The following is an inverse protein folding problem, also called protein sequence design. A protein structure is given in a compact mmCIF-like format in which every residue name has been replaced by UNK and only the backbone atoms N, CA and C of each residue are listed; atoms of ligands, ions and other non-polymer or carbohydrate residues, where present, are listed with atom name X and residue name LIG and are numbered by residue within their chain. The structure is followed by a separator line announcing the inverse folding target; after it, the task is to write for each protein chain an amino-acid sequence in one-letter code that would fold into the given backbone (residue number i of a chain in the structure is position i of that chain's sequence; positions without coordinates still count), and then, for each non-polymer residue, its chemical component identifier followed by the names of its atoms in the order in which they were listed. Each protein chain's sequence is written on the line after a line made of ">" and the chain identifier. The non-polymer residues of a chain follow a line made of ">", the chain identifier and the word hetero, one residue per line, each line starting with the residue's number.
data_IF_599085398387
#
_entry.id   IF_599085398387
#
_cell.length_a   1.000
_cell.length_b   1.000
_cell.length_c   1.000
_cell.angle_alpha   90.00
_cell.angle_beta   90.00
_cell.angle_gamma   90.00
#
_symmetry.space_group_name_H-M   'P 1'
#
loop_
_entity.id
_entity.type
_entity.pdbx_description
1 polymer ?
#
# COMPACT_ATOMS: atom_id res chain seq x y z
N UNK A 1 10.89 -0.51 -1.05
CA UNK A 1 11.20 -0.09 -2.33
C UNK A 1 10.92 -0.83 -3.56
N UNK A 2 9.96 0.29 -4.44
CA UNK A 2 9.19 -0.69 -5.26
C UNK A 2 9.52 -0.56 -6.69
N UNK A 3 9.29 -1.11 -7.73
CA UNK A 3 9.20 -0.94 -9.17
C UNK A 3 8.16 -0.80 -10.08
N UNK A 4 8.77 0.46 -10.66
CA UNK A 4 7.55 0.83 -11.59
C UNK A 4 7.08 0.20 -12.71
N UNK A 5 6.51 -0.38 -13.49
CA UNK A 5 5.54 -1.24 -14.61
C UNK A 5 6.66 -0.37 -15.44
N UNK A 6 6.38 0.84 -16.15
CA UNK A 6 7.52 1.13 -16.64
C UNK A 6 9.54 0.28 -16.90
N UNK A 7 9.29 0.17 -16.04
CA UNK A 7 11.20 -0.53 -15.48
C UNK A 7 10.25 -1.94 -15.98
N UNK A 8 9.87 -2.37 -15.39
CA UNK A 8 9.34 -4.23 -15.84
C UNK A 8 9.50 -4.49 -16.94
N UNK A 9 8.76 -3.67 -17.77
CA UNK A 9 8.52 -3.41 -19.38
C UNK A 9 9.72 -2.67 -20.12
N UNK A 10 10.64 -2.14 -19.91
CA UNK A 10 11.97 -2.58 -20.15
C UNK A 10 13.10 -3.64 -20.11
N UNK A 11 12.52 -4.05 -18.67
CA UNK A 11 13.58 -5.43 -18.45
C UNK A 11 12.93 -6.51 -19.56
N UNK A 12 11.49 -6.69 -19.23
CA UNK A 12 10.91 -7.50 -20.32
C UNK A 12 11.22 -7.32 -21.56
N UNK A 13 11.34 -6.40 -21.84
CA UNK A 13 12.03 -6.08 -23.70
C UNK A 13 13.65 -6.72 -23.68
N UNK A 14 14.18 -6.52 -22.94
CA UNK A 14 15.63 -7.28 -22.72
C UNK A 14 15.69 -8.44 -23.22
N UNK A 15 14.92 -9.10 -21.95
CA UNK A 15 15.26 -10.40 -21.62
C UNK A 15 14.38 -10.96 -23.03
N UNK A 16 13.28 -10.64 -23.81
CA UNK A 16 12.75 -10.85 -24.85
C UNK A 16 13.78 -10.68 -26.25
N UNK A 17 14.95 -9.81 -26.16
CA UNK A 17 16.09 -9.19 -27.00
C UNK A 17 15.01 -8.50 -27.86
N UNK A 18 14.21 -7.34 -27.59
CA UNK A 18 12.97 -7.17 -28.52
C UNK A 18 13.31 -5.40 -28.33
N UNK A 19 13.61 -4.71 -26.83
CA UNK A 19 13.98 -3.76 -26.57
C UNK A 19 14.76 -2.67 -27.38
N UNK A 20 14.55 -1.56 -28.07
CA UNK A 20 15.10 -0.60 -28.29
C UNK A 20 14.45 0.64 -28.22
N UNK A 21 15.57 1.74 -27.83
CA UNK A 21 14.97 2.90 -27.43
C UNK A 21 15.59 4.50 -27.61
N UNK A 22 15.60 5.13 -27.95
CA UNK A 22 16.37 6.64 -28.52
C UNK A 22 15.60 8.22 -28.28
N UNK A 23 15.99 8.79 -28.45
CA UNK A 23 15.72 10.18 -28.37
C UNK A 23 15.78 10.94 -29.53
N UNK A 24 14.40 11.14 -30.29
CA UNK A 24 14.42 11.81 -31.59
C UNK A 24 15.21 12.98 -32.02
N UNK A 25 16.33 13.32 -32.81
CA UNK A 25 17.39 14.29 -33.35
C UNK A 25 16.76 15.04 -34.36
N UNK A 26 15.28 14.81 -34.95
CA UNK A 26 14.98 16.02 -35.62
C UNK A 26 13.43 16.33 -35.28
N UNK A 27 12.94 17.46 -35.94
CA UNK A 27 11.27 17.54 -35.59
C UNK A 27 10.73 16.62 -36.83
N UNK A 28 10.01 15.64 -36.35
CA UNK A 28 9.12 14.97 -37.11
C UNK A 28 7.40 15.57 -37.38
N UNK A 29 6.45 14.56 -37.82
CA UNK A 29 5.21 14.68 -37.63
C UNK A 29 4.24 14.19 -36.47
N UNK A 30 3.09 13.94 -37.10
CA UNK A 30 1.89 13.19 -36.34
C UNK A 30 2.41 11.64 -36.91
N UNK A 31 2.83 11.37 -38.16
CA UNK A 31 2.64 10.06 -38.48
C UNK A 31 4.68 9.59 -38.76
N UNK A 32 5.25 10.61 -38.32
CA UNK A 32 6.90 10.32 -38.51
C UNK A 32 7.84 10.89 -36.96
N UNK A 33 8.35 9.81 -37.03
CA UNK A 33 9.85 10.39 -36.15
C UNK A 33 10.90 10.04 -36.44
N UNK A 34 11.60 11.42 -36.38
CA UNK A 34 13.13 11.44 -36.81
C UNK A 34 14.24 11.36 -35.89
N UNK A 35 15.37 10.78 -36.55
CA UNK A 35 16.23 10.17 -35.53
C UNK A 35 17.14 9.26 -36.08
N UNK A 36 18.47 10.04 -36.46
CA UNK A 36 19.65 9.85 -37.18
C UNK A 36 20.39 8.46 -36.65
N UNK A 37 19.57 7.91 -35.04
CA UNK A 37 20.67 6.49 -34.92
C UNK A 37 19.66 5.15 -35.74
N UNK A 38 18.41 5.49 -36.19
CA UNK A 38 17.95 4.44 -36.70
C UNK A 38 18.52 4.37 -38.17
N UNK A 39 19.20 5.21 -38.84
CA UNK A 39 20.29 4.56 -39.86
C UNK A 39 20.95 3.76 -40.14
N UNK A 40 21.21 3.10 -38.75
CA UNK A 40 22.52 2.37 -38.62
C UNK A 40 21.11 0.50 -38.31
N UNK A 41 20.10 0.80 -38.38
CA UNK A 41 19.32 0.13 -38.25
C UNK A 41 18.98 -0.80 -39.90
N UNK A 42 18.95 -2.05 -39.76
CA UNK A 42 18.29 -2.85 -41.34
C UNK A 42 16.83 -2.37 -41.31
N UNK A 43 16.19 -2.26 -42.59
CA UNK A 43 14.81 -2.09 -42.70
C UNK A 43 14.23 -3.18 -42.15
N UNK A 44 14.66 -4.76 -42.44
CA UNK A 44 14.34 -6.36 -41.78
C UNK A 44 14.30 -5.63 -40.23
N UNK A 45 14.80 -4.96 -39.62
CA UNK A 45 14.71 -5.12 -38.41
C UNK A 45 13.68 -4.38 -37.36
N UNK A 46 13.19 -3.34 -37.92
CA UNK A 46 11.82 -2.56 -37.82
C UNK A 46 10.77 -2.55 -39.17
N UNK A 47 9.33 -2.83 -38.60
CA UNK A 47 8.60 -3.71 -39.62
C UNK A 47 7.31 -3.12 -39.31
N UNK A 48 6.83 -3.58 -40.21
CA UNK A 48 4.88 -2.85 -40.32
C UNK A 48 4.34 -3.48 -39.12
N UNK A 49 4.40 -4.73 -38.79
CA UNK A 49 4.04 -5.07 -37.86
C UNK A 49 4.55 -5.06 -36.15
N UNK A 50 5.09 -3.92 -36.29
CA UNK A 50 5.88 -3.66 -35.23
C UNK A 50 5.07 -2.10 -34.28
N UNK A 51 5.36 -1.87 -32.96
CA UNK A 51 5.08 -0.42 -32.54
C UNK A 51 5.83 0.44 -32.15
N UNK A 52 5.58 1.69 -32.36
CA UNK A 52 6.47 2.77 -31.36
C UNK A 52 5.60 2.98 -29.59
N UNK A 53 6.39 3.27 -28.89
CA UNK A 53 5.88 3.66 -28.15
C UNK A 53 6.53 5.23 -27.49
N UNK A 54 5.93 6.29 -27.18
CA UNK A 54 5.97 7.57 -26.59
C UNK A 54 6.30 7.51 -24.82
N UNK A 55 7.65 7.80 -24.82
CA UNK A 55 8.02 7.69 -23.25
C UNK A 55 8.75 9.01 -22.84
N UNK A 56 8.97 10.03 -23.41
CA UNK A 56 9.36 11.65 -22.69
C UNK A 56 8.00 11.92 -22.11
N UNK A 57 8.52 12.31 -21.26
CA UNK A 57 7.73 13.29 -19.68
C UNK A 57 7.27 14.59 -20.30
N UNK A 58 6.08 15.10 -19.87
CA UNK A 58 5.56 16.14 -20.19
C UNK A 58 4.75 16.23 -21.87
N UNK A 59 5.64 14.96 -22.58
CA UNK A 59 4.55 15.35 -23.88
C UNK A 59 3.41 15.01 -23.59
N UNK A 60 2.89 15.24 -24.57
CA UNK A 60 1.32 15.46 -25.02
C UNK A 60 0.45 13.79 -25.39
N UNK A 61 1.89 13.26 -26.13
CA UNK A 61 1.44 12.00 -26.32
C UNK A 61 2.14 10.75 -25.70
N UNK A 62 2.48 11.27 -24.50
CA UNK A 62 3.21 10.22 -23.77
C UNK A 62 2.14 8.93 -23.60
N UNK A 63 2.88 8.29 -23.64
CA UNK A 63 2.33 6.64 -23.26
C UNK A 63 1.27 6.06 -24.70
N UNK A 64 1.21 6.61 -25.89
CA UNK A 64 0.69 6.74 -26.86
C UNK A 64 2.03 5.76 -27.21
N UNK A 65 1.49 4.71 -28.19
CA UNK A 65 1.83 3.38 -29.05
C UNK A 65 1.34 3.72 -30.10
N UNK A 66 1.82 3.68 -31.48
CA UNK A 66 1.33 3.66 -32.85
C UNK A 66 2.13 2.45 -33.93
N UNK A 67 1.60 1.90 -34.79
CA UNK A 67 1.89 0.60 -35.86
C UNK A 67 2.73 1.18 -36.68
N UNK A 68 4.12 1.03 -36.27
CA UNK A 68 5.05 1.22 -37.67
C UNK A 68 4.77 0.74 -38.92
N UNK A 69 4.41 1.37 -39.78
CA UNK A 69 4.60 1.67 -41.21
C UNK A 69 5.84 1.26 -42.22
N UNK A 70 6.97 2.04 -41.57
CA UNK A 70 8.15 1.58 -42.86
C UNK A 70 9.23 2.66 -41.79
N UNK A 71 10.42 2.03 -42.29
CA UNK A 71 11.95 2.73 -41.76
C UNK A 71 12.39 3.43 -42.97
N UNK A 72 12.60 4.40 -43.02
CA UNK A 72 13.26 5.11 -43.94
C UNK A 72 15.16 5.11 -43.68
N UNK A 73 15.88 3.56 -44.20
CA UNK A 73 17.41 3.55 -43.38
C UNK A 73 17.92 4.60 -43.62
N UNK A 74 17.63 4.99 -45.01
CA UNK A 74 19.13 6.34 -45.66
C UNK A 74 18.80 7.56 -44.90
N UNK A 75 17.84 8.25 -44.71
CA UNK A 75 16.93 9.25 -43.70
C UNK A 75 17.12 9.13 -42.19
N UNK A 76 16.63 8.00 -41.84
CA UNK A 76 16.49 7.79 -40.17
C UNK A 76 15.36 8.27 -40.03
N UNK A 77 13.79 7.89 -40.77
CA UNK A 77 13.00 8.41 -40.73
C UNK A 77 11.70 7.56 -39.90
N UNK A 78 11.38 6.91 -39.50
CA UNK A 78 10.23 6.12 -38.72
C UNK A 78 9.04 6.64 -39.25
N UNK A 79 7.92 5.78 -40.07
CA UNK A 79 7.23 6.24 -40.08
C UNK A 79 5.19 5.32 -39.85
N UNK A 80 4.61 6.13 -39.06
CA UNK A 80 3.93 5.61 -38.15
C UNK A 80 2.58 6.18 -38.23
N UNK A 81 1.08 5.25 -37.56
CA UNK A 81 0.57 5.92 -37.70
C UNK A 81 0.69 7.38 -36.64
N UNK A 82 -0.73 7.58 -36.98
CA UNK A 82 -0.94 9.19 -36.46
C UNK A 82 -0.66 9.64 -35.32
N UNK A 83 0.13 9.60 -34.29
CA UNK A 83 0.09 10.40 -32.99
C UNK A 83 -1.02 11.16 -32.93
N UNK A 84 -1.55 11.22 -31.50
CA UNK A 84 -2.41 12.80 -31.16
C UNK A 84 -1.67 14.26 -31.68
N UNK A 85 -0.29 14.23 -31.48
CA UNK A 85 0.73 15.39 -31.61
C UNK A 85 1.18 14.60 -32.32
N UNK A 86 1.93 16.03 -32.84
CA UNK A 86 3.87 16.33 -33.34
C UNK A 86 4.61 15.52 -32.89
N UNK A 87 5.29 14.77 -33.36
CA UNK A 87 7.09 14.36 -32.69
C UNK A 87 7.84 15.31 -32.75
N UNK A 88 8.29 16.06 -31.57
CA UNK A 88 9.31 17.24 -31.73
C UNK A 88 10.84 16.81 -31.81
N UNK A 89 11.83 17.32 -31.92
CA UNK A 89 13.04 16.95 -31.15
C UNK A 89 13.18 16.77 -29.89
N UNK A 90 13.99 15.83 -29.32
CA UNK A 90 14.17 15.21 -27.81
C UNK A 90 13.65 14.62 -27.81
N UNK A 91 12.32 14.00 -28.31
CA UNK A 91 11.79 12.88 -27.78
C UNK A 91 12.20 11.72 -27.56
N UNK A 92 11.95 11.28 -26.06
CA UNK A 92 12.13 9.72 -25.76
C UNK A 92 11.26 8.82 -26.56
N UNK A 93 11.61 7.92 -26.96
CA UNK A 93 10.65 6.84 -27.84
C UNK A 93 11.24 5.07 -27.58
N UNK A 94 10.02 4.31 -27.77
CA UNK A 94 10.70 3.06 -28.10
C UNK A 94 10.31 1.85 -28.99
N UNK A 95 10.51 0.99 -29.71
CA UNK A 95 10.30 0.22 -30.45
C UNK A 95 9.98 -1.00 -29.99
N UNK A 96 9.06 -1.40 -30.32
CA UNK A 96 8.49 -2.70 -29.77
C UNK A 96 8.19 -3.53 -30.89
N UNK A 97 8.99 -4.44 -30.82
CA UNK A 97 9.46 -5.88 -32.35
C UNK A 97 8.36 -7.21 -32.25
N UNK A 98 8.17 -7.68 -31.35
CA UNK A 98 7.59 -8.55 -30.71
C UNK A 98 6.46 -8.75 -30.26
N UNK A 99 6.06 -7.86 -29.74
CA UNK A 99 4.52 -7.38 -28.80
C UNK A 99 4.87 -6.04 -28.45
N UNK A 100 2.95 -5.96 -28.68
CA UNK A 100 3.19 -3.97 -28.15
C UNK A 100 3.36 -3.58 -26.89
N UNK A 101 3.23 -2.80 -26.26
CA UNK A 101 3.24 -1.61 -24.99
C UNK A 101 2.60 -2.21 -24.05
N UNK A 102 1.01 -2.32 -24.73
CA UNK A 102 0.14 -2.89 -24.07
C UNK A 102 -0.05 -3.92 -23.87
N UNK A 103 0.51 -5.46 -24.84
CA UNK A 103 0.49 -6.30 -24.43
C UNK A 103 1.30 -6.76 -23.30
N UNK A 104 2.99 -5.96 -23.25
CA UNK A 104 3.46 -6.34 -22.11
C UNK A 104 2.67 -5.88 -20.79
N UNK A 105 2.34 -4.92 -20.76
CA UNK A 105 1.52 -4.31 -19.92
C UNK A 105 0.33 -5.26 -18.89
N UNK A 106 -0.32 -5.72 -19.93
CA UNK A 106 -1.55 -6.88 -19.38
C UNK A 106 -0.43 -7.72 -18.97
N UNK A 107 0.05 -8.48 -19.43
CA UNK A 107 0.98 -9.98 -19.16
C UNK A 107 1.59 -9.44 -17.30
N UNK A 108 2.17 -7.98 -17.61
CA UNK A 108 3.16 -7.67 -16.07
C UNK A 108 1.72 -7.71 -15.09
N UNK A 109 0.86 -7.46 -15.24
CA UNK A 109 -0.92 -6.89 -14.67
C UNK A 109 -0.53 -8.09 -13.84
N UNK A 110 -0.78 -9.20 -15.12
CA UNK A 110 -1.16 -10.78 -15.03
C UNK A 110 -0.35 -11.01 -14.21
N UNK A 111 0.58 -11.33 -14.40
CA UNK A 111 2.20 -11.70 -14.11
C UNK A 111 1.83 -11.96 -12.29
N UNK A 112 1.64 -10.50 -12.04
CA UNK A 112 1.66 -10.20 -10.54
C UNK A 112 1.03 -10.90 -10.07
N UNK A 113 -0.51 -10.92 -10.77
CA UNK A 113 -1.12 -11.66 -9.66
C UNK A 113 -0.90 -13.41 -9.79
N UNK A 114 -0.78 -13.65 -10.81
CA UNK A 114 -0.21 -15.52 -11.23
C UNK A 114 1.05 -15.92 -10.67
N UNK A 115 2.04 -14.78 -10.17
CA UNK A 115 3.22 -14.87 -9.29
C UNK A 115 3.08 -15.56 -8.07
N UNK A 116 1.67 -15.47 -7.50
CA UNK A 116 1.25 -15.95 -5.97
C UNK A 116 1.63 -17.76 -6.27
N UNK A 117 2.64 -18.72 -4.91
CA UNK A 117 2.81 -18.08 -4.16
C UNK A 117 4.49 -17.65 -3.76
N UNK A 118 5.33 -18.08 -5.05
CA UNK A 118 6.53 -17.63 -5.51
C UNK A 118 7.26 -16.06 -5.51
N UNK A 119 6.43 -15.20 -5.60
CA UNK A 119 6.92 -13.86 -4.80
C UNK A 119 5.10 -13.15 -4.44
N UNK A 120 5.87 -12.71 -3.06
CA UNK A 120 4.44 -12.01 -2.59
C UNK A 120 4.84 -10.75 -1.92
N UNK A 121 3.92 -9.64 -1.77
CA UNK A 121 3.91 -8.90 -0.89
C UNK A 121 3.95 -9.04 0.49
N UNK A 122 5.19 -8.73 1.65
CA UNK A 122 5.47 -8.62 2.73
C UNK A 122 5.41 -7.72 3.36
N UNK A 123 3.81 -8.17 3.83
CA UNK A 123 3.21 -6.97 5.06
C UNK A 123 3.50 -7.21 6.13
N UNK A 124 3.94 -5.74 7.11
CA UNK A 124 3.96 -5.56 8.52
C UNK A 124 3.29 -4.25 8.96
N UNK A 125 2.49 -4.66 9.25
CA UNK A 125 1.79 -3.74 10.67
C UNK A 125 2.11 -3.83 11.83
N UNK A 126 2.16 -2.23 12.17
CA UNK A 126 2.58 -1.75 13.51
C UNK A 126 1.74 -0.89 14.24
N UNK A 127 0.28 -0.64 13.39
CA UNK A 127 -0.51 0.04 14.53
C UNK A 127 -1.10 -0.24 15.42
N UNK A 128 -1.48 -1.56 15.21
CA UNK A 128 -1.68 -2.11 16.89
C UNK A 128 -1.03 -2.21 17.83
N UNK A 129 -2.39 -2.16 19.11
CA UNK A 129 -1.74 -1.93 20.27
C UNK A 129 -2.62 -3.34 21.41
N UNK A 130 -2.27 -4.21 21.71
CA UNK A 130 -2.19 -5.24 23.08
C UNK A 130 -3.65 -4.55 23.71
N UNK A 131 -4.86 -5.33 23.82
CA UNK A 131 -5.24 -4.88 24.94
C UNK A 131 -6.41 -3.73 24.36
N UNK A 132 -5.92 -2.68 23.34
CA UNK A 132 -7.21 -1.35 22.95
C UNK A 132 -7.62 -2.18 22.59
N UNK A 133 -9.04 -1.52 23.35
CA UNK A 133 -10.63 -1.84 23.02
C UNK A 133 -10.97 -0.93 21.36
N UNK A 134 -10.36 0.00 21.41
CA UNK A 134 -10.57 1.26 20.08
C UNK A 134 -10.39 0.73 18.77
N UNK A 135 -11.08 0.96 17.89
CA UNK A 135 -10.90 0.34 16.00
C UNK A 135 -9.96 1.41 15.99
N UNK A 136 -9.11 1.34 15.38
CA UNK A 136 -8.35 2.10 14.57
C UNK A 136 -7.76 3.34 15.12
N UNK A 137 -7.68 2.95 17.09
CA UNK A 137 -6.70 3.84 17.50
C UNK A 137 -5.40 4.72 16.92
N UNK A 138 -4.94 4.20 16.22
CA UNK A 138 -3.45 4.97 15.65
C UNK A 138 -4.11 5.60 14.38
N UNK A 139 -5.53 5.48 14.07
CA UNK A 139 -6.00 6.50 13.16
C UNK A 139 -5.01 6.15 11.61
N UNK A 140 -4.80 5.24 11.03
CA UNK A 140 -4.85 4.49 9.45
C UNK A 140 -5.64 4.21 8.85
N UNK A 141 -7.06 4.57 9.05
CA UNK A 141 -7.93 3.97 8.43
C UNK A 141 -8.61 4.90 8.12
N UNK A 142 -9.15 5.39 6.39
CA UNK A 142 -9.49 6.70 6.23
C UNK A 142 -10.11 5.87 5.03
N UNK A 143 -11.85 6.86 5.05
CA UNK A 143 -12.54 6.17 3.62
C UNK A 143 -12.29 7.47 3.06
N UNK A 144 -11.98 8.94 3.18
CA UNK A 144 -11.20 9.76 2.42
C UNK A 144 -9.87 10.46 3.40
N UNK A 145 -8.78 11.48 2.30
CA UNK A 145 -8.22 12.22 3.10
C UNK A 145 -8.65 13.17 3.97
N UNK A 146 -10.01 13.53 4.32
CA UNK A 146 -10.87 14.34 5.26
C UNK A 146 -12.02 13.81 5.61
N UNK A 147 -11.76 12.13 6.19
CA UNK A 147 -12.80 11.60 6.65
C UNK A 147 -12.24 9.90 6.95
N UNK A 148 -12.24 9.80 8.48
CA UNK A 148 -12.37 8.53 9.29
C UNK A 148 -13.19 7.14 9.31
N UNK A 149 -12.87 6.19 8.96
CA UNK A 149 -13.53 5.23 8.92
C UNK A 149 -14.06 4.54 10.05
N UNK A 150 -13.82 4.49 11.35
CA UNK A 150 -14.01 4.38 12.26
C UNK A 150 -14.13 5.35 13.72
N UNK A 151 -14.16 6.62 13.31
CA UNK A 151 -14.22 7.49 14.11
C UNK A 151 -15.70 8.53 13.79
N UNK A 152 -16.44 9.05 14.79
CA UNK A 152 -17.41 10.03 14.52
C UNK A 152 -16.39 11.61 14.87
N UNK A 153 -16.61 11.88 13.71
CA UNK A 153 -16.40 13.42 13.87
C UNK A 153 -17.82 14.71 14.09
N UNK A 154 -17.23 15.75 14.68
CA UNK A 154 -18.30 16.91 14.61
C UNK A 154 -17.94 17.76 13.69
N UNK A 155 -17.76 18.87 14.46
CA UNK A 155 -17.64 20.12 13.86
C UNK A 155 -16.40 20.82 13.90
N UNK A 156 -15.08 19.75 14.03
CA UNK A 156 -13.97 20.02 13.58
C UNK A 156 -13.33 19.62 12.38
N UNK A 157 -12.67 20.24 11.46
CA UNK A 157 -12.08 19.47 10.42
C UNK A 157 -11.23 19.06 10.74
N UNK A 158 -11.33 17.54 9.61
CA UNK A 158 -9.89 16.66 10.01
C UNK A 158 -9.31 16.41 8.80
N UNK A 159 -8.38 15.94 8.96
CA UNK A 159 -7.20 15.85 7.44
C UNK A 159 -6.34 14.63 7.92
N UNK A 160 -6.48 13.73 6.99
CA UNK A 160 -4.88 12.77 7.38
C UNK A 160 -3.96 13.52 6.98
N UNK A 161 -2.74 13.12 7.67
CA UNK A 161 -1.57 13.46 7.52
C UNK A 161 -0.68 12.64 7.12
N UNK A 162 0.68 12.56 6.61
CA UNK A 162 1.98 11.68 6.44
C UNK A 162 2.85 12.58 6.58
N UNK A 163 2.78 13.02 6.92
CA UNK A 163 4.27 14.28 7.06
C UNK A 163 4.99 14.31 8.51
N UNK A 164 6.20 13.21 8.10
CA UNK A 164 6.70 12.77 9.55
C UNK A 164 6.78 13.29 10.94
N UNK A 165 6.86 14.70 10.54
CA UNK A 165 7.10 15.32 12.27
C UNK A 165 5.43 15.05 12.97
N UNK A 166 4.72 14.82 12.02
CA UNK A 166 3.05 15.09 12.37
C UNK A 166 2.03 14.47 12.37
N UNK A 167 3.03 12.83 12.51
CA UNK A 167 2.20 11.30 13.18
C UNK A 167 3.62 10.94 13.60
N UNK A 168 2.91 9.78 14.74
CA UNK A 168 3.80 9.32 15.94
C UNK A 168 4.03 8.02 15.82
N UNK A 169 3.05 7.45 15.06
CA UNK A 169 3.09 5.73 14.57
C UNK A 169 2.50 4.93 13.41
N UNK A 170 3.05 4.39 12.96
CA UNK A 170 2.49 3.89 11.47
C UNK A 170 3.14 4.74 10.52
N UNK A 171 2.25 5.29 9.77
CA UNK A 171 2.07 5.99 8.53
C UNK A 171 1.35 7.19 8.39
N UNK A 172 0.66 7.34 9.00
CA UNK A 172 -0.34 8.53 9.27
C UNK A 172 -1.31 9.32 10.27
N UNK A 173 -1.70 10.03 10.78
CA UNK A 173 -2.01 10.25 11.62
C UNK A 173 -3.33 11.56 11.76
N UNK A 174 -4.08 12.06 12.69
CA UNK A 174 -5.55 12.79 12.22
C UNK A 174 -5.22 13.89 12.58
N UNK A 175 -4.72 15.16 11.53
CA UNK A 175 -4.65 16.64 11.69
C UNK A 175 -6.44 16.94 11.99
N UNK A 176 -6.29 17.96 12.94
CA UNK A 176 -7.70 18.81 13.65
C UNK A 176 -7.16 19.99 13.41
N UNK A 177 -8.09 20.69 12.80
CA UNK A 177 -8.09 21.96 12.43
C UNK A 177 -9.18 22.94 12.69
N UNK A 178 -8.66 24.29 12.85
CA UNK A 178 -9.84 25.66 12.39
C UNK A 178 -11.57 25.44 13.64
N UNK A 179 -11.57 24.84 14.09
CA UNK A 179 -13.57 24.44 14.87
C UNK A 179 -13.35 23.66 15.81
N UNK A 180 -13.51 24.25 17.23
CA UNK A 180 -13.42 23.35 18.46
C UNK A 180 -14.90 22.21 17.85
N UNK A 181 -14.58 21.02 18.66
CA UNK A 181 -15.36 19.58 18.33
C UNK A 181 -14.78 18.53 18.50
N UNK A 182 -15.30 17.28 18.41
CA UNK A 182 -14.91 16.29 18.69
C UNK A 182 -14.64 15.23 17.57
N UNK A 183 -13.86 14.21 18.18
CA UNK A 183 -13.55 13.14 17.47
C UNK A 183 -13.89 12.00 18.65
N UNK A 184 -15.21 10.83 18.12
CA UNK A 184 -15.13 9.82 19.39
C UNK A 184 -15.24 8.09 18.70
N UNK A 185 -15.13 7.34 19.44
CA UNK A 185 -16.03 6.20 18.74
C UNK A 185 -16.77 6.06 20.25
N UNK A 186 -17.76 5.13 19.70
CA UNK A 186 -18.93 5.05 21.05
C UNK A 186 -19.26 3.83 20.58
N UNK A 187 -20.40 2.90 21.60
CA UNK A 187 -20.92 1.75 21.25
C UNK A 187 -21.87 1.38 20.01
N UNK A 188 -22.14 2.79 19.00
CA UNK A 188 -22.91 3.11 17.91
C UNK A 188 -22.12 2.66 16.64
N UNK A 189 -20.33 3.10 16.89
CA UNK A 189 -19.61 2.97 16.21
C UNK A 189 -18.64 1.52 16.49
N UNK A 190 -18.55 0.87 17.57
CA UNK A 190 -18.17 -0.06 17.83
C UNK A 190 -19.11 -1.05 19.01
N UNK A 191 -19.81 -1.83 18.67
CA UNK A 191 -20.54 -2.70 20.14
C UNK A 191 -19.83 -3.30 20.49
N UNK A 192 -18.41 -3.90 20.36
CA UNK A 192 -17.25 -4.41 21.83
C UNK A 192 -17.29 -3.75 22.64
N UNK A 193 -17.52 -2.40 22.84
CA UNK A 193 -17.11 -1.30 23.80
C UNK A 193 -18.05 -1.75 24.97
N UNK A 194 -19.14 -2.53 24.54
CA UNK A 194 -20.43 -2.64 25.51
C UNK A 194 -20.28 -3.50 26.49
N UNK A 195 -18.89 -4.41 26.59
CA UNK A 195 -17.97 -5.65 26.82
C UNK A 195 -17.35 -4.86 28.07
N UNK A 196 -16.81 -3.65 28.33
CA UNK A 196 -16.52 -2.47 29.45
C UNK A 196 -17.31 -2.41 30.69
N UNK A 197 -18.93 -2.08 30.27
CA UNK A 197 -19.39 -2.68 31.45
C UNK A 197 -19.30 -3.16 32.48
N UNK A 198 -19.40 -2.56 33.87
CA UNK A 198 -18.70 -3.28 35.09
C UNK A 198 -17.17 -3.15 35.32
N UNK A 199 -16.86 -2.59 34.16
CA UNK A 199 -15.30 -2.66 34.28
C UNK A 199 -14.51 -1.12 34.32
N UNK A 200 -13.44 -0.95 35.37
CA UNK A 200 -12.49 0.30 35.21
C UNK A 200 -11.86 0.13 33.84
N UNK A 201 -12.00 1.45 33.15
CA UNK A 201 -10.96 1.55 31.88
C UNK A 201 -10.11 2.95 31.80
N UNK A 202 -8.83 2.43 31.62
CA UNK A 202 -8.24 4.43 30.79
C UNK A 202 -8.33 4.10 29.77
N UNK A 203 -8.55 5.51 29.21
CA UNK A 203 -8.15 6.20 27.93
C UNK A 203 -7.20 6.67 27.77
N UNK A 204 -6.47 6.80 27.06
CA UNK A 204 -5.38 7.56 26.75
C UNK A 204 -5.11 7.40 25.39
N UNK A 205 -3.97 9.12 24.42
CA UNK A 205 -3.52 8.86 23.39
C UNK A 205 -2.25 9.50 23.43
N UNK A 206 -1.30 9.56 22.27
CA UNK A 206 -0.31 10.80 21.55
C UNK A 206 -1.31 11.96 21.25
N UNK A 207 -0.72 13.12 21.46
CA UNK A 207 -1.24 14.13 21.16
C UNK A 207 -0.45 14.96 20.82
N UNK A 208 -0.25 15.86 19.69
CA UNK A 208 0.90 17.53 19.40
C UNK A 208 -0.28 18.54 19.29
N UNK A 209 0.25 19.58 19.62
CA UNK A 209 -0.52 21.23 20.01
C UNK A 209 0.77 22.17 20.38
N UNK A 210 0.58 23.24 19.45
CA UNK A 210 1.33 24.36 19.83
C UNK A 210 0.72 25.47 20.94
N UNK A 211 -0.46 25.38 21.21
CA UNK A 211 -1.23 25.98 22.19
C UNK A 211 -1.59 25.33 23.56
N UNK A 212 -1.42 25.59 24.69
CA UNK A 212 -1.76 25.20 25.95
C UNK A 212 -3.36 25.33 25.61
N UNK A 213 -4.18 24.13 26.47
CA UNK A 213 -5.48 23.74 26.30
C UNK A 213 -6.30 23.65 24.90
N UNK A 214 -5.04 23.18 24.42
CA UNK A 214 -5.73 22.62 22.41
C UNK A 214 -6.60 21.46 22.67
N UNK A 215 -6.37 20.76 23.47
CA UNK A 215 -6.93 19.41 23.86
C UNK A 215 -7.11 18.75 25.11
N UNK A 216 -8.00 17.85 24.55
CA UNK A 216 -7.89 16.94 26.32
C UNK A 216 -9.25 15.71 25.90
N UNK A 217 -8.96 14.41 26.38
CA UNK A 217 -9.90 13.46 26.59
C UNK A 217 -11.06 13.37 27.58
N UNK A 218 -12.12 12.38 27.53
CA UNK A 218 -12.72 12.04 28.15
C UNK A 218 -13.56 10.92 27.85
N UNK A 219 -14.11 10.38 28.83
CA UNK A 219 -15.03 9.01 28.82
C UNK A 219 -16.53 9.42 29.33
N UNK A 220 -17.22 8.85 29.02
CA UNK A 220 -18.60 8.76 29.23
C UNK A 220 -19.14 7.26 29.62
N UNK A 221 -20.58 6.98 30.22
CA UNK A 221 -21.17 5.92 30.11
C UNK A 221 -22.75 6.16 30.04
N UNK A 222 -22.59 8.09 29.87
CA UNK A 222 -24.33 8.12 30.43
C UNK A 222 -25.29 7.62 31.39
N UNK A 223 -24.60 7.41 32.30
CA UNK A 223 -25.30 7.72 33.94
C UNK A 223 -24.38 8.34 35.01
N UNK A 224 -23.77 8.29 35.03
CA UNK A 224 -22.25 9.10 35.74
C UNK A 224 -22.00 10.53 34.84
N UNK A 225 -21.08 11.07 35.93
CA UNK A 225 -20.34 12.46 35.39
C UNK A 225 -19.52 12.16 34.02
N UNK A 226 -19.54 12.73 32.82
CA UNK A 226 -18.32 12.70 32.37
C UNK A 226 -16.96 12.92 33.25
N UNK A 227 -15.83 11.85 32.46
CA UNK A 227 -14.67 12.01 32.91
C UNK A 227 -13.74 12.57 32.27
N UNK A 228 -13.09 13.53 32.72
CA UNK A 228 -12.03 14.73 31.34
C UNK A 228 -10.54 14.03 32.08
N UNK A 229 -9.77 14.07 30.95
CA UNK A 229 -8.23 14.44 31.47
C UNK A 229 -7.85 15.60 31.64
N UNK A 230 -6.54 15.92 32.01
CA UNK A 230 -6.24 17.52 31.79
C UNK A 230 -5.96 17.83 30.41
N UNK A 231 -5.82 19.14 30.07
CA UNK A 231 -5.83 19.88 28.99
C UNK A 231 -4.14 19.54 28.77
N UNK A 232 -3.73 19.26 27.69
CA UNK A 232 -2.84 19.39 26.86
C UNK A 232 -1.97 20.55 27.16
N UNK A 233 -0.69 20.43 27.28
CA UNK A 233 0.17 21.79 27.74
C UNK A 233 0.90 23.06 26.20
N UNK A 234 1.09 22.58 25.38
CA UNK A 234 1.19 23.13 24.30
C UNK A 234 2.16 23.54 24.15
N UNK A 235 3.18 22.22 24.17
CA UNK A 235 4.51 22.97 23.97
C UNK A 235 5.37 22.10 22.68
N UNK A 236 4.29 21.74 21.29
CA UNK A 236 4.22 21.90 20.15
C UNK A 236 5.12 20.24 20.10
N UNK A 237 5.48 19.67 21.42
CA UNK A 237 5.58 18.25 21.27
C UNK A 237 4.68 17.24 21.45
N UNK A 238 5.35 15.75 20.83
CA UNK A 238 4.07 14.83 21.15
C UNK A 238 4.27 14.14 22.50
N UNK A 239 2.86 14.10 22.86
CA UNK A 239 3.09 13.55 24.68
C UNK A 239 3.37 12.23 24.78
N UNK A 240 3.63 11.98 25.75
CA UNK A 240 4.61 10.96 25.78
C UNK A 240 3.87 9.65 25.80
N UNK A 241 4.14 8.39 26.19
CA UNK A 241 3.80 6.61 26.05
C UNK A 241 3.33 6.25 27.15
N UNK A 242 3.81 7.20 28.46
CA UNK A 242 3.01 6.29 29.91
C UNK A 242 2.10 7.63 29.96
N UNK A 243 0.58 7.02 29.92
CA UNK A 243 -0.30 7.36 30.36
C UNK A 243 -0.62 7.74 31.81
N UNK A 244 0.79 7.53 33.00
CA UNK A 244 -0.35 8.38 34.31
C UNK A 244 1.23 9.35 33.80
N UNK A 245 1.80 9.43 33.23
CA UNK A 245 2.94 10.80 33.35
C UNK A 245 2.60 11.87 32.32
N UNK A 246 1.43 12.17 31.58
CA UNK A 246 0.99 12.55 30.36
C UNK A 246 -0.10 13.64 30.81
N UNK A 247 -0.74 14.72 30.30
CA UNK A 247 -2.08 15.24 30.57
C UNK A 247 -2.95 14.65 29.34
N UNK A 248 -2.76 13.31 28.58
CA UNK A 248 -3.45 12.90 27.46
C UNK A 248 -4.20 11.38 28.44
N UNK A 249 -4.80 11.73 29.55
CA UNK A 249 -5.18 10.59 30.47
C UNK A 249 -6.38 10.42 30.98
N UNK A 250 -6.99 9.48 31.07
CA UNK A 250 -8.56 9.89 32.12
C UNK A 250 -8.89 8.22 31.91
N UNK A 251 -9.29 8.40 33.40
CA UNK A 251 -9.89 6.57 34.04
C UNK A 251 -11.13 7.09 34.69
N UNK A 252 -11.67 5.75 34.10
CA UNK A 252 -13.15 5.72 35.01
C UNK A 252 -13.99 4.12 34.81
N UNK A 253 -14.68 4.41 35.61
CA UNK A 253 -15.39 2.73 36.05
C UNK A 253 -16.33 2.56 34.80
N UNK A 254 -16.68 2.32 34.36
CA UNK A 254 -18.12 2.13 33.28
C UNK A 254 -19.32 1.24 34.41
N UNK A 255 -20.35 2.16 34.68
CA UNK A 255 -21.52 1.49 35.19
C UNK A 255 -21.79 0.45 34.79
N UNK A 256 -22.32 -0.94 35.33
CA UNK A 256 -23.03 -1.88 35.04
C UNK A 256 -24.42 -2.09 34.39
N UNK A 257 -24.54 -0.82 33.86
CA UNK A 257 -26.00 -0.74 32.83
C UNK A 257 -25.78 0.50 32.36
N UNK A 258 -24.69 0.46 32.05
CA UNK A 258 -24.88 1.92 30.41
C UNK A 258 -24.88 2.34 29.61
N UNK A 259 -25.22 3.48 29.77
CA UNK A 259 -26.67 4.11 28.69
C UNK A 259 -25.90 4.35 27.20
N UNK A 260 -24.69 4.85 27.25
CA UNK A 260 -23.73 5.00 26.57
C UNK A 260 -22.60 4.21 26.44
N UNK A 261 -21.32 4.00 25.71
CA UNK A 261 -20.06 3.96 26.31
C UNK A 261 -19.20 4.94 25.41
N UNK A 262 -18.53 6.24 25.61
CA UNK A 262 -18.51 7.14 24.12
C UNK A 262 -16.22 6.97 24.88
N UNK A 263 -15.75 7.40 23.76
CA UNK A 263 -14.83 7.92 24.23
C UNK A 263 -14.51 8.99 23.62
N UNK A 264 -13.90 10.11 23.82
CA UNK A 264 -14.05 11.14 23.12
C UNK A 264 -12.45 12.32 22.97
N UNK A 265 -12.12 12.24 22.10
CA UNK A 265 -11.29 13.34 22.01
C UNK A 265 -11.76 15.00 21.32
N UNK A 266 -11.13 15.56 22.56
CA UNK A 266 -12.06 17.41 22.81
C UNK A 266 -10.73 17.78 21.81
N UNK A 267 -11.15 19.14 21.02
CA UNK A 267 -10.49 20.07 20.54
C UNK A 267 -11.03 21.00 20.68
N UNK A 268 -10.37 22.23 21.12
CA UNK A 268 -10.45 23.92 21.18
C UNK A 268 -10.32 24.59 19.64
N UNK A 269 -11.16 25.88 20.03
CA UNK A 269 -10.80 26.91 18.96
C UNK A 269 -9.58 27.50 19.15
N UNK A 270 -8.79 27.66 20.99
CA UNK A 270 -7.83 28.18 20.95
C UNK A 270 -6.42 27.52 19.82
N UNK A 271 -6.84 26.07 19.84
CA UNK A 271 -5.81 25.12 19.62
C UNK A 271 -5.07 25.56 18.14
N UNK A 272 -5.84 26.34 17.52
CA UNK A 272 -5.78 26.28 15.62
C UNK A 272 -5.67 25.16 15.13
N UNK A 273 -4.36 24.74 15.09
CA UNK A 273 -4.26 22.91 14.40
C UNK A 273 -3.82 21.57 15.78
N UNK A 274 -4.39 20.92 15.67
CA UNK A 274 -3.67 19.81 16.92
C UNK A 274 -3.44 18.29 15.92
N UNK A 275 -2.36 17.65 16.61
CA UNK A 275 -2.48 16.38 15.62
C UNK A 275 -2.46 15.22 16.72
N UNK A 276 -3.35 14.21 16.07
CA UNK A 276 -3.81 13.20 17.38
C UNK A 276 -3.36 11.76 16.67
N UNK A 277 -2.66 11.12 17.47
CA UNK A 277 -2.44 9.47 17.10
C UNK A 277 -2.34 8.55 18.48
N UNK A 278 -2.45 7.19 17.87
CA UNK A 278 -2.47 6.27 19.30
C UNK A 278 -3.49 6.25 19.78
N UNK A 279 -4.41 6.68 19.89
CA UNK A 279 -5.63 6.55 21.01
C UNK A 279 -6.09 5.12 21.41
N UNK A 280 -5.60 5.08 22.89
CA UNK A 280 -5.45 3.59 23.68
C UNK A 280 -6.59 3.69 24.67
N UNK A 281 -7.50 2.26 24.41
CA UNK A 281 -8.68 2.43 25.26
C UNK A 281 -8.13 1.03 26.15
N UNK A 282 -7.74 1.06 27.17
CA UNK A 282 -7.49 -0.14 28.04
C UNK A 282 -8.03 -0.83 29.05
N UNK A 283 -9.06 -1.68 29.22
CA UNK A 283 -9.46 -2.63 29.96
C UNK A 283 -9.10 -3.76 30.73
N UNK A 284 -10.27 -4.56 31.62
CA UNK A 284 -9.30 -5.71 32.12
C UNK A 284 -9.36 -6.77 31.53
N UNK A 285 -9.87 -6.88 30.33
CA UNK A 285 -9.25 -8.26 29.29
C UNK A 285 -8.94 -7.67 28.73
N UNK A 286 -8.33 -8.64 27.89
CA UNK A 286 -7.86 -8.09 25.90
C UNK A 286 -9.33 -8.49 24.81
N UNK A 287 -9.53 -7.16 24.29
CA UNK A 287 -9.93 -7.18 23.09
C UNK A 287 -9.43 -8.49 22.25
N UNK A 288 -10.91 -8.37 21.12
CA UNK A 288 -10.67 -8.98 19.83
C UNK A 288 -10.08 -8.22 18.96
N UNK A 289 -8.89 -8.31 18.34
CA UNK A 289 -8.35 -7.13 17.07
C UNK A 289 -8.75 -7.00 15.63
N UNK A 290 -9.28 -6.69 15.10
CA UNK A 290 -9.64 -6.64 13.93
C UNK A 290 -8.63 -6.31 13.03
N UNK A 291 -8.32 -7.33 11.75
CA UNK A 291 -7.28 -7.72 11.19
C UNK A 291 -7.19 -7.76 9.54
N UNK A 292 -8.71 -7.36 9.20
CA UNK A 292 -8.95 -7.20 7.77
C UNK A 292 -8.50 -6.49 6.84
N UNK A 293 -8.48 -4.98 7.38
CA UNK A 293 -8.15 -3.69 6.27
C UNK A 293 -6.18 -3.82 6.65
N UNK A 294 -5.68 -4.92 6.77
CA UNK A 294 -4.09 -5.24 6.76
C UNK A 294 -3.85 -5.79 5.12
N UNK A 295 -4.55 -5.66 4.67
CA UNK A 295 -4.45 -6.45 2.91
C UNK A 295 -3.48 -8.06 3.22
N UNK A 296 -3.89 -8.64 4.38
CA UNK A 296 -3.16 -10.26 4.30
C UNK A 296 -3.81 -10.75 3.08
N UNK A 297 -3.22 -12.03 2.40
CA UNK A 297 -4.07 -12.80 1.90
C UNK A 297 -4.51 -13.65 3.01
N UNK A 298 -5.79 -13.90 2.15
CA UNK A 298 -6.77 -15.13 3.23
C UNK A 298 -7.01 -14.17 4.84
N UNK A 299 -6.78 -13.15 5.16
CA UNK A 299 -6.46 -12.22 5.98
C UNK A 299 -5.99 -13.07 7.21
N UNK A 300 -4.97 -14.04 7.11
CA UNK A 300 -4.03 -14.73 8.02
C UNK A 300 -2.48 -14.36 7.56
N UNK A 301 -2.09 -13.44 9.39
CA UNK A 301 -0.97 -12.95 10.00
C UNK A 301 -0.20 -15.03 10.22
N UNK A 302 0.59 -14.46 9.25
CA UNK A 302 2.18 -15.71 9.83
C UNK A 302 2.40 -15.52 10.88
N UNK A 303 2.93 -14.50 11.59
CA UNK A 303 3.37 -14.14 12.52
C UNK A 303 3.15 -12.78 13.03
N UNK A 304 2.49 -13.02 14.84
CA UNK A 304 2.45 -12.02 15.52
C UNK A 304 3.66 -11.67 16.48
N UNK A 305 4.23 -10.53 16.99
CA UNK A 305 5.30 -9.85 17.50
C UNK A 305 4.74 -8.89 18.54
N UNK A 306 5.01 -8.81 19.79
CA UNK A 306 4.72 -7.69 20.82
C UNK A 306 5.95 -7.14 21.02
N UNK A 307 6.00 -5.75 20.91
CA UNK A 307 7.36 -4.91 21.77
C UNK A 307 7.46 -5.19 22.67
N UNK A 308 8.70 -4.98 23.02
CA UNK A 308 9.40 -5.27 24.38
C UNK A 308 9.01 -4.03 25.87
N UNK A 309 9.76 -4.56 26.39
CA UNK A 309 9.19 -4.22 27.93
C UNK A 309 10.05 -2.59 27.40
N UNK A 310 11.29 -2.74 27.19
CA UNK A 310 12.21 -1.64 26.83
C UNK A 310 12.80 -1.21 25.67
N UNK A 311 12.13 0.06 24.87
CA UNK A 311 12.61 0.16 23.33
C UNK A 311 13.83 0.80 23.48
N UNK A 312 14.01 1.25 24.14
CA UNK A 312 15.24 2.22 24.46
C UNK A 312 16.85 1.60 24.36
N UNK A 313 16.77 0.33 24.26
CA UNK A 313 17.54 -0.74 24.10
C UNK A 313 17.91 -1.68 23.34
N UNK A 314 17.15 -1.39 21.83
CA UNK A 314 16.90 -2.09 20.95
C UNK A 314 16.63 -3.45 21.16
N UNK A 315 15.63 -3.67 22.30
CA UNK A 315 15.42 -5.32 22.59
C UNK A 315 14.50 -6.12 21.05
N UNK A 316 14.85 -6.99 20.81
CA UNK A 316 13.67 -7.98 19.70
C UNK A 316 12.71 -8.00 20.26
N UNK A 317 11.74 -7.39 19.44
CA UNK A 317 10.15 -7.89 19.48
C UNK A 317 9.99 -9.68 19.66
N UNK A 318 8.95 -9.92 20.64
CA UNK A 318 8.76 -11.05 21.19
C UNK A 318 7.67 -11.75 20.51
N UNK A 319 8.08 -12.84 19.88
CA UNK A 319 6.83 -13.68 19.35
C UNK A 319 5.67 -13.97 20.47
N UNK A 320 4.31 -13.70 19.91
CA UNK A 320 3.32 -14.24 20.83
C UNK A 320 2.74 -16.01 19.92
N UNK A 321 3.17 -16.36 20.72
CA UNK A 321 2.60 -18.08 20.55
C UNK A 321 0.94 -18.10 21.32
N UNK A 322 0.26 -18.87 20.19
CA UNK A 322 -1.39 -19.46 20.78
C UNK A 322 -1.92 -17.82 20.39
N UNK A 323 -2.00 -16.75 19.81
CA UNK A 323 -3.04 -16.47 19.14
C UNK A 323 -4.08 -17.36 18.37
N UNK A 324 -5.06 -16.84 18.84
CA UNK A 324 -6.75 -17.22 17.28
C UNK A 324 -6.66 -16.30 16.67
N UNK A 325 -6.92 -17.06 15.18
CA UNK A 325 -7.69 -16.28 14.30
C UNK A 325 -9.20 -16.69 14.14
N UNK A 326 -9.60 -15.61 13.53
CA UNK A 326 -11.14 -16.10 12.84
C UNK A 326 -11.52 -15.48 11.87
N UNK A 327 -11.03 -16.14 10.74
CA UNK A 327 -11.09 -15.77 9.16
C UNK A 327 -12.07 -15.61 8.77
N UNK A 328 -13.20 -15.66 9.05
CA UNK A 328 -14.59 -15.77 8.58
C UNK A 328 -15.13 -14.03 9.04
N UNK A 329 -14.32 -13.50 10.03
CA UNK A 329 -14.70 -12.55 10.52
C UNK A 329 -13.51 -10.80 11.19
N UNK A 330 -12.28 -11.48 10.26
CA UNK A 330 -11.38 -10.90 10.30
C UNK A 330 -10.39 -10.53 11.02
N UNK A 331 -11.04 -11.25 12.80
CA UNK A 331 -10.35 -10.81 13.72
C UNK A 331 -8.50 -12.21 14.63
N UNK A 332 -7.84 -11.02 15.02
CA UNK A 332 -7.26 -12.10 16.37
C UNK A 332 -7.49 -11.98 17.65
N UNK A 333 -7.14 -12.97 18.23
CA UNK A 333 -7.49 -13.07 19.60
C UNK A 333 -6.03 -13.51 20.52
N UNK A 334 -5.87 -12.34 21.13
CA UNK A 334 -4.43 -12.52 22.10
C UNK A 334 -4.45 -13.44 23.09
N UNK A 335 -3.81 -14.21 23.47
CA UNK A 335 -3.23 -14.77 24.74
C UNK A 335 -3.63 -13.73 26.05
N UNK A 336 -3.96 -14.40 27.07
CA UNK A 336 -4.49 -13.71 28.29
C UNK A 336 -3.10 -13.72 28.88
N UNK A 337 -2.09 -14.22 28.64
CA UNK A 337 -0.98 -14.01 29.40
C UNK A 337 0.09 -13.04 28.37
N UNK A 338 -0.41 -12.27 27.02
CA UNK A 338 0.39 -11.18 26.77
C UNK A 338 0.12 -9.84 27.33
N UNK A 339 0.79 -8.90 27.42
CA UNK A 339 0.92 -8.29 28.33
C UNK A 339 0.40 -7.27 27.34
N UNK A 340 -0.74 -5.73 27.82
CA UNK A 340 -1.73 -5.10 27.20
C UNK A 340 -0.61 -4.18 26.91
N UNK A 341 -1.54 -3.07 26.07
CA UNK A 341 -1.01 -1.66 26.36
C UNK A 341 0.52 -2.15 25.49
N UNK A 342 0.95 -2.74 24.86
CA UNK A 342 2.15 -2.78 23.95
C UNK A 342 1.98 -3.03 22.43
N UNK A 343 2.83 -2.38 21.49
CA UNK A 343 2.72 -2.22 20.27
C UNK A 343 2.98 -3.60 19.72
N UNK A 344 1.99 -4.16 18.52
CA UNK A 344 1.58 -5.24 18.35
C UNK A 344 2.90 -5.21 16.68
N UNK A 345 3.09 -6.37 15.95
CA UNK A 345 3.93 -6.39 15.14
C UNK A 345 3.14 -7.58 14.31
N UNK A 346 2.28 -7.48 13.32
CA UNK A 346 1.64 -7.98 12.71
C UNK A 346 2.06 -8.36 11.35
N UNK A 347 2.77 -9.81 10.81
CA UNK A 347 3.59 -9.90 9.85
C UNK A 347 2.77 -10.92 8.92
N UNK A 348 2.88 -10.55 7.79
CA UNK A 348 1.84 -11.67 6.88
C UNK A 348 2.64 -11.23 5.38
N UNK A 349 1.29 -11.96 4.72
CA UNK A 349 2.02 -11.55 3.15
C UNK A 349 0.29 -11.06 2.46
N UNK A 350 1.08 -10.66 1.79
CA UNK A 350 -0.16 -9.82 0.49
C UNK A 350 0.04 -10.49 -0.47
N UNK A 351 -1.15 -10.01 -1.62
CA UNK A 351 -1.21 -10.00 -3.15
C UNK A 351 -0.02 -8.96 -3.25
N UNK A 352 0.53 -9.53 -4.51
CA UNK A 352 0.96 -8.47 -5.40
C UNK A 352 0.27 -7.97 -6.54
N UNK A 353 0.37 -6.48 -6.82
CA UNK A 353 -0.60 -5.49 -7.39
C UNK A 353 0.33 -4.70 -7.93
N UNK A 354 0.05 -3.99 -9.02
CA UNK A 354 1.16 -2.41 -9.49
C UNK A 354 -0.03 -1.82 -8.67
N UNK A 355 0.59 -0.88 -7.88
CA UNK A 355 -0.29 0.16 -7.19
C UNK A 355 -0.17 1.58 -7.52
N UNK A 356 -1.18 2.86 -7.44
CA UNK A 356 -1.02 4.01 -8.19
C UNK A 356 -0.42 4.82 -6.79
N UNK A 357 -0.68 6.08 -7.20
CA UNK A 357 -0.11 7.08 -5.82
C UNK A 357 -1.50 7.18 -5.05
N UNK A 358 -2.26 6.54 -5.06
CA UNK A 358 -3.67 6.69 -3.91
C UNK A 358 -3.34 5.10 -3.25
N UNK A 359 -2.84 4.19 -3.48
CA UNK A 359 -2.59 2.94 -3.11
C UNK A 359 -3.18 1.98 -3.62
N UNK A 360 -4.58 2.08 -5.07
CA UNK A 360 -5.05 1.43 -5.89
C UNK A 360 -4.66 0.82 -6.50
N UNK A 361 -4.99 -0.47 -6.79
CA UNK A 361 -4.56 -1.30 -8.08
C UNK A 361 -4.91 -0.48 -9.39
N UNK A 362 -3.63 -0.40 -10.36
CA UNK A 362 -3.48 0.54 -11.53
C UNK A 362 -3.04 -0.12 -12.70
N UNK A 363 -2.78 0.47 -13.84
CA UNK A 363 -1.88 -0.18 -14.70
C UNK A 363 -1.33 0.58 -15.94
N UNK A 364 -1.22 1.91 -14.90
CA UNK A 364 -0.32 3.44 -15.83
C UNK A 364 0.89 2.94 -15.92
N UNK A 365 1.61 3.37 -16.25
CA UNK A 365 3.40 2.57 -16.40
C UNK A 365 3.91 3.21 -15.39
N UNK A 366 3.35 4.45 -14.42
CA UNK A 366 3.82 5.25 -13.71
C UNK A 366 4.10 4.34 -12.15
N UNK A 367 2.64 3.14 -11.92
CA UNK A 367 2.71 2.37 -11.26
C UNK A 367 3.28 1.54 -10.73
N UNK A 368 3.16 1.30 -9.13
CA UNK A 368 4.59 0.39 -8.99
C UNK A 368 3.74 -0.57 -7.84
N UNK A 369 5.13 -1.87 -8.24
CA UNK A 369 4.88 -2.84 -7.57
C UNK A 369 6.04 -3.15 -6.68
N UNK A 370 5.74 -3.60 -5.03
CA UNK A 370 6.10 -3.67 -4.32
C UNK A 370 7.37 -4.96 -4.08
N UNK A 371 8.13 -4.79 -5.04
CA UNK A 371 8.94 -5.92 -5.43
C UNK A 371 10.12 -5.56 -6.24
N UNK A 372 11.20 -6.35 -6.13
CA UNK A 372 12.59 -5.56 -6.62
C UNK A 372 13.64 -6.54 -7.01
N UNK A 373 14.51 -6.48 -8.14
CA UNK A 373 15.47 -7.59 -8.43
C UNK A 373 16.13 -8.01 -6.80
N UNK A 374 15.94 -9.72 -6.74
CA UNK A 374 15.89 -10.34 -7.91
C UNK A 374 14.39 -10.66 -8.61
N UNK A 375 13.49 -10.62 -7.26
CA UNK A 375 11.95 -11.00 -7.27
C UNK A 375 11.56 -10.36 -8.81
N UNK A 376 12.07 -9.18 -9.32
CA UNK A 376 11.90 -8.66 -10.43
C UNK A 376 12.08 -9.69 -11.47
N UNK A 377 12.55 -10.72 -11.54
CA UNK A 377 13.19 -11.56 -12.85
C UNK A 377 12.08 -12.58 -12.96
N UNK A 378 11.43 -13.35 -11.89
CA UNK A 378 10.38 -14.08 -11.64
C UNK A 378 9.31 -13.29 -12.24
N UNK A 379 8.39 -12.55 -11.90
CA UNK A 379 7.69 -11.35 -12.75
C UNK A 379 7.68 -11.28 -13.93
N UNK A 380 9.15 -10.79 -14.41
CA UNK A 380 9.07 -11.06 -15.77
C UNK A 380 8.75 -12.15 -16.90
N UNK A 381 9.69 -13.15 -16.29
CA UNK A 381 9.93 -14.58 -16.68
C UNK A 381 8.22 -15.45 -16.61
N UNK A 382 6.95 -14.67 -15.52
CA UNK A 382 5.95 -14.81 -15.97
C UNK A 382 5.31 -14.10 -16.85
N UNK A 383 5.41 -13.06 -16.69
CA UNK A 383 4.94 -12.07 -17.89
C UNK A 383 5.15 -12.41 -19.26
N UNK A 384 6.20 -13.09 -19.60
CA UNK A 384 6.97 -13.50 -20.69
C UNK A 384 5.57 -15.03 -20.96
N UNK A 385 5.93 -15.45 -20.70
CA UNK A 385 5.11 -17.19 -20.11
C UNK A 385 3.88 -16.96 -20.73
N UNK A 386 2.98 -15.82 -19.86
CA UNK A 386 1.63 -15.67 -20.30
C UNK A 386 1.15 -14.46 -22.16
N UNK A 387 2.47 -14.21 -21.85
CA UNK A 387 2.15 -13.91 -23.94
C UNK A 387 2.36 -14.38 -24.24
N UNK A 388 3.41 -15.63 -24.45
CA UNK A 388 3.03 -16.72 -25.04
C UNK A 388 2.24 -17.37 -25.07
N UNK A 389 1.47 -17.69 -23.97
CA UNK A 389 0.15 -18.59 -23.93
C UNK A 389 -1.02 -17.49 -24.56
N UNK A 390 -0.65 -16.44 -24.55
CA UNK A 390 -2.02 -15.44 -25.49
C UNK A 390 -1.81 -16.15 -26.90
N UNK A 391 -0.33 -16.27 -27.56
CA UNK A 391 0.01 -16.20 -29.36
C UNK A 391 -0.52 -17.66 -29.54
N UNK A 392 -0.51 -18.20 -28.39
CA UNK A 392 -0.26 -20.30 -28.58
C UNK A 392 -1.79 -20.36 -28.87
N UNK A 393 -2.90 -19.99 -28.41
CA UNK A 393 -4.72 -19.74 -28.53
C UNK A 393 -4.75 -19.91 -30.40
N UNK A 394 -5.86 -20.65 -30.53
CA UNK A 394 -6.04 -20.85 -31.94
C UNK A 394 -6.28 -19.40 -33.08
N UNK A 395 -5.40 -18.79 -33.13
CA UNK A 395 -5.89 -17.48 -33.82
C UNK A 395 -4.52 -17.19 -34.98
N UNK A 396 -3.06 -17.82 -34.92
CA UNK A 396 -2.28 -17.66 -35.72
C UNK A 396 -2.12 -19.59 -36.77
N UNK A 397 -1.50 -19.11 -38.14
CA UNK A 397 -1.16 -20.22 -38.69
C UNK A 397 -0.74 -20.68 -37.84
N UNK A 398 -0.33 -22.58 -38.69
CA UNK A 398 0.56 -23.62 -37.90
C UNK A 398 1.44 -23.42 -37.42
N UNK A 399 2.12 -22.94 -38.05
CA UNK A 399 4.11 -22.63 -38.11
C UNK A 399 3.95 -21.61 -36.85
N UNK A 400 3.91 -20.64 -37.17
CA UNK A 400 3.87 -19.10 -36.44
C UNK A 400 3.38 -19.97 -35.13
N UNK A 401 2.45 -20.36 -34.46
CA UNK A 401 1.84 -21.41 -33.46
C UNK A 401 2.91 -22.42 -32.87
N UNK A 402 3.59 -23.03 -33.71
CA UNK A 402 4.75 -24.24 -33.33
C UNK A 402 6.40 -22.96 -32.74
N UNK A 403 6.37 -22.31 -33.60
CA UNK A 403 7.47 -21.35 -32.51
C UNK A 403 7.00 -20.75 -31.37
N UNK A 404 5.74 -20.38 -31.16
CA UNK A 404 5.54 -19.83 -29.93
C UNK A 404 5.55 -20.80 -28.65
N UNK A 405 4.54 -21.63 -29.32
CA UNK A 405 5.25 -23.23 -28.84
C UNK A 405 6.17 -23.72 -27.82
N UNK A 406 7.30 -23.46 -28.77
CA UNK A 406 8.79 -23.90 -28.49
C UNK A 406 9.34 -23.15 -27.34
N UNK A 407 9.01 -21.66 -27.31
CA UNK A 407 9.48 -20.54 -26.66
C UNK A 407 8.76 -20.47 -25.58
N UNK A 408 7.61 -20.51 -25.54
CA UNK A 408 6.47 -21.23 -24.07
C UNK A 408 7.28 -22.08 -23.21
N UNK A 409 7.99 -23.54 -23.88
CA UNK A 409 8.24 -24.34 -23.16
C UNK A 409 9.78 -23.92 -22.56
N UNK A 410 10.47 -22.85 -23.46
CA UNK A 410 11.72 -22.38 -23.09
C UNK A 410 11.71 -21.73 -21.60
N UNK A 411 10.50 -20.54 -21.63
CA UNK A 411 10.43 -20.07 -20.85
C UNK A 411 9.41 -20.48 -19.48
N UNK A 412 8.82 -20.99 -19.57
CA UNK A 412 8.37 -22.54 -18.52
C UNK A 412 9.73 -22.96 -17.67
N UNK A 413 10.32 -23.25 -18.51
CA UNK A 413 11.62 -23.96 -18.04
C UNK A 413 12.48 -22.65 -16.95
N UNK A 414 12.83 -21.56 -17.86
CA UNK A 414 13.71 -20.24 -17.26
C UNK A 414 12.48 -20.04 -15.78
N UNK A 415 11.08 -20.01 -15.63
CA UNK A 415 10.46 -19.40 -14.82
C UNK A 415 10.86 -20.06 -13.23
N UNK A 416 10.38 -21.58 -13.87
CA UNK A 416 11.24 -22.53 -12.49
C UNK A 416 12.11 -22.49 -11.97
N UNK A 417 13.46 -22.33 -13.12
CA UNK A 417 14.73 -22.00 -12.79
C UNK A 417 14.74 -21.03 -11.23
N UNK A 418 14.56 -19.81 -11.95
CA UNK A 418 14.39 -18.79 -11.28
C UNK A 418 13.38 -18.87 -9.68
N UNK A 419 12.42 -19.25 -9.68
CA UNK A 419 11.38 -19.45 -8.61
C UNK A 419 12.70 -20.52 -7.61
N UNK A 420 12.77 -21.42 -8.22
CA UNK A 420 13.57 -22.41 -7.23
C UNK A 420 15.06 -21.81 -7.07
N UNK A 421 15.50 -20.75 -7.46
CA UNK A 421 16.64 -19.74 -6.97
C UNK A 421 16.69 -18.41 -6.08
N UNK A 422 15.50 -17.56 -6.42
CA UNK A 422 15.29 -16.47 -5.86
C UNK A 422 13.38 -16.21 -5.53
N UNK A 423 12.77 -17.70 -5.47
CA UNK A 423 11.72 -17.50 -5.03
C UNK A 423 11.72 -16.75 -3.17
N UNK A 424 10.64 -16.08 -3.36
CA UNK A 424 10.21 -15.60 -2.06
C UNK A 424 10.38 -17.30 -0.70
N UNK A 425 10.71 -17.28 0.49
CA UNK A 425 9.95 -18.27 1.45
C UNK A 425 8.96 -17.54 2.10
N UNK A 426 8.43 -18.38 2.27
CA UNK A 426 6.93 -18.22 2.77
C UNK A 426 7.22 -19.09 4.29
N UNK A 427 7.84 -18.08 5.65
CA UNK A 427 7.99 -18.31 6.36
C UNK A 427 6.57 -19.49 7.40
N UNK A 428 6.61 -20.20 7.73
CA UNK A 428 5.72 -21.12 8.83
C UNK A 428 5.80 -20.68 9.92
N UNK A 429 5.19 -20.02 11.08
CA UNK A 429 5.11 -19.79 11.71
C UNK A 429 3.70 -20.30 12.90
N UNK A 430 3.46 -21.11 13.77
CA UNK A 430 2.04 -21.69 13.35
C UNK A 430 1.21 -20.29 14.79
N UNK A 431 0.45 -19.49 14.06
CA UNK A 431 -0.38 -19.09 14.73
C UNK A 431 -1.57 -20.74 14.23
N UNK A 432 -1.87 -20.98 15.60
CA UNK A 432 -3.28 -22.02 15.10
C UNK A 432 -4.39 -21.67 15.15
N UNK A 433 -4.26 -21.84 13.82
CA UNK A 433 -5.63 -21.96 12.82
C UNK A 433 -6.62 -22.73 13.61
N UNK A 434 -7.54 -22.47 14.43
CA UNK A 434 -9.28 -23.57 14.92
C UNK A 434 -10.28 -23.53 14.36
#
# INVERSE_FOLDING_TARGET
>A
MTTALSVARVELSKQLNDFWASTSTGAGSTTTIVDALLKAKQNAWIGKDMYDLITESGHASVDEERQISSLAGSTGILTVLAHDNTTGTGMDYEVHRLFTASDKRRALVAAARMAWPHIHEKIWDESMVSGNWLKDGSFEIWTSSSALTYWTTTTSTIAKTTSATNFKHGATSCKIDTAAGTIKQSISNWDDLKRLAGQTVTFSMQAKCDTASCLRLSITDGVGTQTYSSYHTGDSAWTQDDPRNDSMYAQMFIDWNPTEITFTIHHEVAAGTSYVDDARVIGPYQPRLFIETLGLSQEKPIQVEIEPYNYSTDEPWAIVFNSRLDTELGYIYLPSSVQRDRRLRIKGIGYLDFLDSSGDSGTDWADTININSPQTDILIAQAIVYLYTQMSLPNFSRSTKRDFQEMLVFWEGELRRRIGKHGMEVQSIPVRYQ
#
